data_IF_422298488532
#
_entry.id   IF_422298488532
#
_cell.length_a   1.000
_cell.length_b   1.000
_cell.length_c   1.000
_cell.angle_alpha   90.00
_cell.angle_beta   90.00
_cell.angle_gamma   90.00
#
_symmetry.space_group_name_H-M   'P 1'
#
loop_
_entity.id
_entity.type
_entity.pdbx_description
1 polymer ?
#
# COMPACT_ATOMS: atom_id res chain seq x y z
N UNK A 1 -19.93 -25.04 -11.02
CA UNK A 1 -20.35 -25.94 -9.74
C UNK A 1 -19.95 -26.06 -8.71
N UNK A 2 -18.11 -25.55 -8.62
CA UNK A 2 -17.58 -25.25 -7.16
C UNK A 2 -17.84 -23.40 -7.01
N UNK A 3 -17.75 -22.82 -7.47
CA UNK A 3 -18.44 -21.48 -7.37
C UNK A 3 -20.10 -21.19 -6.58
N UNK A 4 -20.77 -21.91 -7.23
CA UNK A 4 -22.14 -22.06 -6.38
C UNK A 4 -22.21 -22.85 -4.93
N UNK A 5 -21.44 -23.74 -5.14
CA UNK A 5 -21.11 -24.76 -3.61
C UNK A 5 -20.12 -23.82 -2.80
N UNK A 6 -19.42 -23.15 -3.19
CA UNK A 6 -18.49 -21.84 -2.39
C UNK A 6 -19.42 -20.66 -1.93
N UNK A 7 -20.07 -20.22 -3.18
CA UNK A 7 -21.28 -19.23 -2.32
C UNK A 7 -22.04 -19.50 -1.93
N UNK A 8 -22.87 -21.01 -2.06
CA UNK A 8 -23.78 -21.46 -0.83
C UNK A 8 -23.57 -21.50 0.24
N UNK A 9 -22.29 -22.26 0.84
CA UNK A 9 -21.70 -22.26 2.24
C UNK A 9 -21.09 -21.18 2.82
N UNK A 10 -21.09 -20.34 1.94
CA UNK A 10 -20.66 -18.52 2.52
C UNK A 10 -22.48 -17.92 2.99
N UNK A 11 -23.31 -18.50 2.86
CA UNK A 11 -24.81 -18.03 2.99
C UNK A 11 -24.56 -17.97 4.56
N UNK A 12 -24.57 -19.15 5.39
CA UNK A 12 -24.44 -19.09 6.67
C UNK A 12 -23.59 -18.18 7.62
N UNK A 13 -22.52 -17.93 6.65
CA UNK A 13 -21.66 -16.95 7.28
C UNK A 13 -22.12 -15.04 7.26
N UNK A 14 -23.02 -14.70 6.14
CA UNK A 14 -23.74 -13.70 6.42
C UNK A 14 -25.17 -13.65 7.34
N UNK A 15 -25.96 -14.85 7.85
CA UNK A 15 -26.80 -14.88 8.67
C UNK A 15 -25.88 -14.78 10.35
N UNK A 16 -24.39 -14.51 10.67
CA UNK A 16 -24.11 -14.13 11.92
C UNK A 16 -24.48 -13.02 12.03
N UNK A 17 -24.21 -12.59 13.20
CA UNK A 17 -24.54 -11.02 14.03
C UNK A 17 -23.18 -10.52 13.46
N UNK A 18 -22.37 -10.70 13.21
CA UNK A 18 -20.83 -10.13 12.92
C UNK A 18 -21.46 -9.72 12.01
N UNK A 19 -21.84 -10.32 10.40
CA UNK A 19 -21.70 -10.40 9.17
C UNK A 19 -23.12 -9.21 9.01
N UNK A 20 -23.79 -9.61 9.67
CA UNK A 20 -24.88 -8.74 9.63
C UNK A 20 -24.22 -7.59 10.22
N UNK A 21 -24.01 -7.09 11.25
CA UNK A 21 -23.20 -5.66 11.60
C UNK A 21 -22.73 -4.84 10.55
N UNK A 22 -22.21 -5.49 9.61
CA UNK A 22 -21.17 -5.21 8.68
C UNK A 22 -21.89 -4.43 7.50
N UNK A 23 -23.20 -4.85 7.68
CA UNK A 23 -24.03 -4.18 6.69
C UNK A 23 -25.19 -3.21 7.24
N UNK A 24 -24.93 -3.05 8.43
CA UNK A 24 -25.70 -2.13 9.10
C UNK A 24 -25.09 -0.73 9.41
N UNK A 25 -26.27 0.23 8.53
CA UNK A 25 -25.61 1.58 8.40
C UNK A 25 -25.47 2.06 9.60
N UNK A 26 -26.59 1.81 10.62
CA UNK A 26 -26.88 2.31 11.83
C UNK A 26 -26.12 1.76 12.91
N UNK A 27 -24.90 0.66 12.98
CA UNK A 27 -24.70 0.59 14.12
C UNK A 27 -23.54 -0.50 13.89
N UNK A 28 -22.45 -0.70 14.16
CA UNK A 28 -21.18 -1.31 14.01
C UNK A 28 -19.55 -0.70 13.85
N UNK A 29 -19.04 -1.69 13.43
CA UNK A 29 -17.22 -0.84 13.31
C UNK A 29 -17.57 0.23 11.76
N UNK A 30 -18.17 -0.21 10.90
CA UNK A 30 -18.55 0.33 10.13
C UNK A 30 -18.79 1.88 9.74
N UNK A 31 -20.16 1.92 11.19
CA UNK A 31 -20.68 3.23 10.72
C UNK A 31 -19.62 4.16 12.05
N UNK A 32 -18.72 3.64 12.72
CA UNK A 32 -17.76 3.99 13.38
C UNK A 32 -16.47 4.58 12.73
N UNK A 33 -16.34 3.93 11.52
CA UNK A 33 -15.41 4.39 10.72
C UNK A 33 -15.72 5.40 9.65
N UNK A 34 -16.97 5.70 9.18
CA UNK A 34 -17.67 6.99 8.53
C UNK A 34 -17.86 7.96 8.60
N UNK A 35 -18.11 7.61 10.14
CA UNK A 35 -17.90 9.13 11.15
C UNK A 35 -16.28 9.53 11.27
N UNK A 36 -15.64 8.70 11.51
CA UNK A 36 -13.96 8.79 11.43
C UNK A 36 -13.36 9.61 10.00
N UNK A 37 -14.23 8.94 9.23
CA UNK A 37 -13.54 9.55 8.25
C UNK A 37 -14.33 11.36 7.65
N UNK A 38 -15.45 11.27 7.83
CA UNK A 38 -15.94 12.68 8.10
C UNK A 38 -14.78 13.55 8.97
N UNK A 39 -14.55 12.99 10.00
CA UNK A 39 -13.70 13.79 10.79
C UNK A 39 -12.41 14.19 9.96
N UNK A 40 -11.40 12.96 9.62
CA UNK A 40 -10.29 13.24 9.31
C UNK A 40 -10.50 14.24 7.85
N UNK A 41 -11.62 13.98 7.56
CA UNK A 41 -11.72 14.96 5.75
C UNK A 41 -11.85 15.73 5.94
N UNK A 42 -12.46 16.86 7.21
CA UNK A 42 -13.10 18.08 7.93
C UNK A 42 -11.44 18.37 8.19
N UNK A 43 -10.58 17.48 9.17
CA UNK A 43 -8.93 17.90 9.09
C UNK A 43 -8.30 18.11 8.62
N UNK A 44 -8.55 17.31 7.28
CA UNK A 44 -7.44 17.52 5.88
C UNK A 44 -8.23 18.96 4.77
N UNK A 45 -9.24 19.62 5.14
CA UNK A 45 -9.49 20.08 4.65
C UNK A 45 -9.24 22.01 5.32
N UNK A 46 -8.99 21.67 6.74
CA UNK A 46 -8.27 22.77 7.52
C UNK A 46 -7.15 23.07 7.07
N UNK A 47 -6.44 22.08 6.91
CA UNK A 47 -4.95 21.60 6.50
C UNK A 47 -4.62 21.01 5.66
N UNK A 48 -4.57 21.37 4.26
CA UNK A 48 -4.81 20.88 3.05
C UNK A 48 -3.64 20.74 2.46
N UNK A 49 -2.50 21.63 2.99
CA UNK A 49 -1.16 21.44 2.34
C UNK A 49 -0.02 20.17 2.75
N UNK A 50 -0.03 20.60 3.92
CA UNK A 50 1.26 20.17 5.17
C UNK A 50 0.24 18.85 6.28
N UNK A 51 -0.95 19.00 6.00
CA UNK A 51 -1.66 18.37 7.00
C UNK A 51 -1.52 18.98 8.55
N UNK A 52 -1.51 18.15 9.62
CA UNK A 52 -1.57 18.30 10.75
C UNK A 52 -0.33 17.89 11.48
N UNK A 53 0.20 17.28 10.88
CA UNK A 53 1.98 16.95 10.74
C UNK A 53 1.93 15.15 11.76
N UNK A 54 3.12 14.81 11.93
CA UNK A 54 3.04 13.28 12.11
C UNK A 54 2.91 13.10 13.36
N UNK A 55 1.91 12.08 13.72
CA UNK A 55 1.80 11.99 14.87
C UNK A 55 1.14 12.78 16.07
N UNK A 56 0.68 14.18 14.57
CA UNK A 56 -0.32 15.22 15.71
C UNK A 56 -2.38 13.99 15.32
N UNK A 57 -1.99 13.54 14.92
CA UNK A 57 -3.81 12.29 14.31
C UNK A 57 -4.66 12.88 15.36
N UNK A 58 -3.90 11.77 16.34
CA UNK A 58 -4.44 11.51 17.46
C UNK A 58 -5.10 13.16 18.36
N UNK A 59 -4.03 14.28 18.22
CA UNK A 59 -4.30 15.35 19.13
C UNK A 59 -5.11 16.12 18.74
N UNK A 60 -4.97 16.09 17.27
CA UNK A 60 -5.97 17.06 16.66
C UNK A 60 -7.72 16.46 16.77
N UNK A 61 -7.54 15.10 16.34
CA UNK A 61 -9.28 14.30 16.50
C UNK A 61 -9.72 14.39 17.88
N UNK A 62 -9.13 14.55 18.57
CA UNK A 62 -9.98 14.32 20.38
C UNK A 62 -9.94 15.37 20.83
N UNK A 63 -9.43 16.46 20.17
CA UNK A 63 -10.10 18.00 20.30
C UNK A 63 -10.73 18.78 19.61
N UNK A 64 -10.74 18.47 18.62
CA UNK A 64 -11.87 19.51 17.89
C UNK A 64 -12.51 18.72 16.30
N UNK A 65 -12.37 17.49 16.07
CA UNK A 65 -12.48 16.87 15.45
C UNK A 65 -13.67 15.48 15.54
N UNK A 66 -13.44 15.22 16.64
CA UNK A 66 -14.11 14.08 17.34
C UNK A 66 -15.70 13.80 17.03
N UNK A 67 -16.50 13.51 16.35
CA UNK A 67 -18.24 13.86 16.56
C UNK A 67 -18.76 12.94 17.56
N UNK A 68 -19.39 13.36 18.54
CA UNK A 68 -20.46 12.75 18.92
C UNK A 68 -20.57 10.97 19.35
N UNK A 69 -20.80 11.20 17.91
CA UNK A 69 -21.35 9.27 17.55
C UNK A 69 -20.20 8.57 17.68
N UNK A 70 -18.97 9.30 17.81
CA UNK A 70 -17.45 8.36 17.68
C UNK A 70 -16.44 8.45 18.75
N UNK A 71 -17.83 8.60 20.23
CA UNK A 71 -16.90 8.83 21.27
C UNK A 71 -16.17 7.80 21.92
N UNK A 72 -16.93 6.76 21.46
CA UNK A 72 -16.44 4.73 21.68
C UNK A 72 -14.96 4.47 21.48
N UNK A 73 -14.93 5.23 20.44
CA UNK A 73 -13.51 5.70 19.59
C UNK A 73 -12.28 6.76 20.09
N UNK A 74 -12.28 7.35 20.94
CA UNK A 74 -11.84 8.56 21.48
C UNK A 74 -10.22 8.71 21.04
N UNK A 75 -9.83 7.39 21.68
CA UNK A 75 -7.93 7.25 21.45
C UNK A 75 -7.36 7.13 20.08
N UNK A 76 -8.26 7.42 18.82
CA UNK A 76 -7.83 6.49 17.87
C UNK A 76 -6.78 7.67 17.04
N UNK A 77 -5.70 6.93 17.15
CA UNK A 77 -4.58 7.67 16.52
C UNK A 77 -4.23 7.55 14.71
N UNK A 78 -5.11 6.88 13.96
CA UNK A 78 -5.18 7.36 12.31
C UNK A 78 -6.92 6.56 11.87
N UNK A 79 -7.08 7.20 10.79
CA UNK A 79 -8.43 7.05 10.18
C UNK A 79 -9.03 5.68 9.35
N UNK A 80 -7.68 4.38 9.87
CA UNK A 80 -8.16 3.12 9.21
C UNK A 80 -8.46 3.35 7.71
N UNK A 81 -7.62 4.41 6.64
CA UNK A 81 -7.59 4.39 5.50
C UNK A 81 -6.11 5.01 5.59
N UNK A 82 -5.29 4.53 4.48
CA UNK A 82 -4.00 5.29 4.06
C UNK A 82 -4.05 6.74 3.27
N UNK A 83 -4.70 7.10 2.48
CA UNK A 83 -5.45 8.16 1.76
C UNK A 83 -5.82 9.13 2.78
N UNK A 84 -6.86 9.01 3.36
CA UNK A 84 -6.75 9.60 4.34
C UNK A 84 -5.84 10.29 5.94
N UNK A 85 -5.04 9.31 6.13
CA UNK A 85 -4.13 9.06 6.94
C UNK A 85 -2.73 9.43 6.20
N UNK A 86 -2.57 9.92 5.18
CA UNK A 86 -1.40 11.25 4.40
C UNK A 86 -1.95 12.44 4.29
N UNK A 87 -3.46 12.31 3.87
CA UNK A 87 -4.10 13.29 3.55
C UNK A 87 -4.06 14.53 4.92
N UNK A 88 -4.64 13.78 6.10
CA UNK A 88 -4.43 14.29 7.21
C UNK A 88 -3.13 14.70 8.13
N UNK A 89 -2.00 13.78 7.67
CA UNK A 89 -0.61 14.12 8.61
C UNK A 89 0.48 14.71 7.84
N UNK A 90 0.21 15.22 6.58
CA UNK A 90 1.00 15.18 5.56
C UNK A 90 0.47 15.91 4.34
N UNK A 91 -0.82 16.39 4.39
CA UNK A 91 -1.28 16.98 3.61
C UNK A 91 -1.19 16.57 1.69
N UNK A 92 -1.71 17.27 1.13
CA UNK A 92 -1.56 17.03 -0.51
C UNK A 92 -0.02 16.51 -0.94
N UNK A 93 0.76 17.06 -0.06
CA UNK A 93 2.43 16.84 -0.63
C UNK A 93 2.89 15.88 -0.39
N UNK A 94 2.83 14.90 0.97
CA UNK A 94 2.94 13.83 1.07
C UNK A 94 2.11 12.93 0.62
N UNK A 95 0.93 13.13 0.32
CA UNK A 95 -0.34 12.18 -0.54
C UNK A 95 0.58 12.07 -2.05
N UNK A 96 0.95 12.99 -2.40
CA UNK A 96 2.08 13.32 -3.88
C UNK A 96 3.36 12.54 -3.89
N UNK A 97 3.84 12.35 -2.83
CA UNK A 97 5.31 11.34 -3.05
C UNK A 97 4.94 10.47 -2.48
N UNK A 98 3.56 10.24 -1.88
CA UNK A 98 3.44 8.47 -1.80
C UNK A 98 2.79 8.15 -3.06
N UNK A 99 2.31 8.66 -3.68
CA UNK A 99 1.32 8.09 -5.08
C UNK A 99 2.40 8.05 -6.49
N UNK A 100 3.34 9.07 -5.88
CA UNK A 100 5.19 8.64 -6.84
C UNK A 100 5.95 7.77 -6.57
N UNK A 101 5.74 7.67 -5.79
CA UNK A 101 6.72 6.51 -5.28
C UNK A 101 5.72 5.00 -5.50
N UNK A 102 4.39 4.80 -5.53
CA UNK A 102 3.57 3.53 -5.60
C UNK A 102 3.81 3.60 -6.50
N UNK A 103 3.87 4.45 -7.74
CA UNK A 103 3.69 4.64 -9.42
C UNK A 103 4.64 3.89 -9.81
N UNK A 104 6.22 4.78 -9.55
CA UNK A 104 7.19 4.53 -9.42
C UNK A 104 7.44 2.57 -9.55
N UNK A 105 7.05 2.06 -8.46
CA UNK A 105 7.41 0.40 -8.05
C UNK A 105 6.35 -0.14 -8.63
N UNK A 106 5.13 0.05 -9.17
CA UNK A 106 4.13 -0.17 -10.30
C UNK A 106 5.10 -0.60 -12.06
N UNK A 107 5.55 0.77 -12.47
CA UNK A 107 6.13 1.11 -13.46
C UNK A 107 7.46 0.03 -13.29
N UNK A 108 8.08 -0.28 -12.78
CA UNK A 108 9.38 -0.91 -12.55
C UNK A 108 9.18 -2.49 -12.39
N UNK A 109 8.39 -2.99 -11.72
CA UNK A 109 7.38 -4.16 -11.76
C UNK A 109 7.07 -4.63 -12.99
N UNK A 110 6.34 -3.71 -13.63
CA UNK A 110 6.03 -4.12 -15.08
C UNK A 110 6.87 -4.30 -16.26
N UNK A 111 7.79 -3.03 -15.76
CA UNK A 111 9.23 -3.31 -16.62
C UNK A 111 10.03 -4.44 -16.40
N UNK A 112 10.49 -4.91 -15.28
CA UNK A 112 11.19 -6.37 -14.72
C UNK A 112 9.97 -7.63 -15.70
N UNK A 113 8.72 -7.59 -15.35
CA UNK A 113 8.13 -8.49 -16.00
C UNK A 113 8.19 -8.69 -17.02
N UNK A 114 9.02 -7.96 -18.09
CA UNK A 114 8.70 -8.13 -19.46
C UNK A 114 10.17 -8.93 -19.98
N UNK A 115 11.18 -8.44 -18.95
CA UNK A 115 12.48 -8.92 -19.65
C UNK A 115 12.27 -10.85 -19.09
N UNK A 116 13.11 -10.96 -20.43
CA UNK A 116 13.52 -12.85 -20.28
C UNK A 116 14.72 -12.85 -18.74
N UNK A 117 14.54 -13.83 -18.31
CA UNK A 117 15.47 -14.38 -17.00
C UNK A 117 15.18 -13.92 -15.88
N UNK A 118 13.70 -12.86 -15.63
CA UNK A 118 14.00 -12.09 -14.70
C UNK A 118 13.16 -13.13 -13.22
N UNK A 119 13.86 -13.00 -12.18
CA UNK A 119 13.07 -13.89 -11.44
C UNK A 119 11.97 -13.94 -10.85
N UNK A 120 11.04 -14.04 -11.67
CA UNK A 120 9.32 -13.55 -11.95
C UNK A 120 8.66 -14.18 -10.49
N UNK A 121 8.51 -15.53 -9.69
CA UNK A 121 8.32 -16.20 -8.74
C UNK A 121 8.70 -14.77 -7.63
N UNK A 122 9.75 -14.44 -7.30
CA UNK A 122 10.17 -13.42 -6.14
C UNK A 122 9.33 -12.19 -6.62
N UNK A 123 9.52 -11.69 -7.54
CA UNK A 123 8.79 -9.92 -8.20
C UNK A 123 7.27 -10.31 -8.32
N UNK A 124 6.69 -11.41 -8.07
CA UNK A 124 5.21 -11.73 -8.31
C UNK A 124 5.08 -11.80 -6.70
N UNK A 125 6.07 -12.41 -5.88
CA UNK A 125 5.27 -12.07 -4.41
C UNK A 125 5.59 -10.87 -3.91
N UNK A 126 6.87 -9.89 -4.14
CA UNK A 126 6.98 -8.68 -3.81
C UNK A 126 5.84 -7.90 -4.65
N UNK A 127 5.51 -7.91 -5.70
CA UNK A 127 4.19 -7.48 -6.24
C UNK A 127 3.06 -7.76 -5.28
N UNK A 128 3.06 -8.94 -5.29
CA UNK A 128 1.53 -9.53 -4.58
C UNK A 128 1.40 -8.73 -3.11
N UNK A 129 2.64 -8.93 -2.05
CA UNK A 129 3.07 -7.93 -0.60
C UNK A 129 2.82 -6.60 -0.68
N UNK A 130 3.02 -5.76 -1.94
CA UNK A 130 2.39 -4.19 -1.91
C UNK A 130 1.17 -4.28 -1.96
N UNK A 131 0.96 -5.08 -3.25
CA UNK A 131 -0.89 -4.79 -3.52
C UNK A 131 -1.79 -5.32 -2.25
N UNK A 132 -1.50 -6.30 -1.45
CA UNK A 132 -2.03 -6.83 -0.05
C UNK A 132 -1.74 -5.48 1.22
N UNK A 133 -0.73 -5.18 1.07
CA UNK A 133 -0.99 -4.31 1.79
C UNK A 133 -1.28 -2.75 1.44
N UNK A 134 -1.63 -2.06 0.42
CA UNK A 134 -2.27 -0.98 -0.09
C UNK A 134 -3.81 -1.17 0.33
N UNK A 135 -4.19 -2.67 -0.39
CA UNK A 135 -5.55 -2.96 -0.43
C UNK A 135 -5.94 -2.95 1.18
N UNK A 136 -5.35 -3.98 2.22
CA UNK A 136 -5.27 -4.02 3.37
C UNK A 136 -5.26 -2.61 4.43
N UNK A 137 -4.56 -1.47 3.81
CA UNK A 137 -4.29 0.09 4.27
C UNK A 137 -5.90 0.49 4.05
N UNK A 138 -6.41 0.56 3.27
CA UNK A 138 -7.26 1.26 2.57
C UNK A 138 -8.75 1.41 4.20
N UNK A 139 -8.36 -0.09 5.17
CA UNK A 139 -9.87 -0.41 5.48
C UNK A 139 -9.11 -0.85 6.85
N UNK A 140 -7.74 -0.58 7.33
CA UNK A 140 -7.38 -0.95 8.31
C UNK A 140 -6.02 -0.61 9.13
N UNK A 141 -4.74 -1.29 8.96
CA UNK A 141 -3.37 -0.33 9.24
C UNK A 141 -3.18 0.60 8.31
N UNK A 142 -2.47 1.65 9.14
CA UNK A 142 -1.44 2.82 7.86
C UNK A 142 -0.19 2.72 7.83
N UNK A 143 0.42 3.45 6.68
CA UNK A 143 1.98 3.27 6.85
C UNK A 143 2.91 3.75 7.82
N UNK A 144 1.81 4.71 8.97
CA UNK A 144 2.86 5.55 9.89
C UNK A 144 2.79 4.75 10.85
N UNK A 145 2.91 3.41 11.31
CA UNK A 145 3.34 2.34 11.74
C UNK A 145 5.03 1.77 11.23
N UNK A 146 5.93 1.86 12.52
CA UNK A 146 7.14 1.40 11.90
C UNK A 146 7.47 0.40 10.97
N UNK A 147 6.81 -1.01 11.53
CA UNK A 147 6.99 -1.91 11.22
C UNK A 147 6.55 -2.02 9.69
N UNK A 148 5.74 -1.16 9.59
CA UNK A 148 4.41 -1.53 8.20
C UNK A 148 6.16 -0.50 7.45
N UNK A 149 6.34 1.01 7.89
CA UNK A 149 7.17 1.42 6.97
C UNK A 149 8.29 1.04 6.64
N UNK A 150 8.61 -0.04 7.35
CA UNK A 150 9.99 -1.34 7.14
C UNK A 150 9.65 -2.12 5.74
N UNK A 151 8.36 -2.74 6.23
CA UNK A 151 7.93 -3.79 5.03
C UNK A 151 7.96 -3.15 3.76
N UNK A 152 7.29 -1.85 3.71
CA UNK A 152 6.93 -0.93 2.30
C UNK A 152 8.85 -0.83 1.49
N UNK A 153 9.08 -0.08 2.51
CA UNK A 153 10.33 0.24 1.96
C UNK A 153 11.39 -1.13 1.58
N UNK A 154 11.60 -1.88 2.13
CA UNK A 154 12.40 -3.31 1.83
C UNK A 154 11.84 -3.88 0.85
N UNK A 155 10.33 -3.49 0.87
CA UNK A 155 9.97 -4.71 -0.76
C UNK A 155 10.09 -3.83 -1.80
N UNK A 156 9.35 -1.99 -1.65
CA UNK A 156 10.60 -1.03 -2.87
C UNK A 156 12.02 -1.60 -2.81
N UNK A 157 12.62 -1.58 -1.98
CA UNK A 157 14.39 -1.80 -2.72
C UNK A 157 14.71 -3.00 -3.09
N UNK A 158 13.86 -3.94 -2.40
CA UNK A 158 14.66 -5.44 -3.44
C UNK A 158 13.70 -4.84 -5.00
N UNK A 159 12.67 -4.50 -5.15
CA UNK A 159 12.26 -4.45 -6.48
C UNK A 159 13.11 -3.79 -7.30
N UNK A 160 14.66 -2.65 -6.58
CA UNK A 160 15.01 -1.95 -7.30
C UNK A 160 16.45 -2.72 -7.59
N UNK A 161 16.54 -3.03 -6.51
CA UNK A 161 17.81 -4.06 -6.49
C UNK A 161 17.75 -4.94 -7.61
N UNK A 162 16.70 -6.05 -7.62
CA UNK A 162 16.43 -6.73 -8.72
C UNK A 162 16.64 -6.50 -10.08
N UNK A 163 16.01 -5.04 -10.06
CA UNK A 163 16.29 -4.22 -11.49
C UNK A 163 17.92 -3.41 -11.69
N UNK A 164 18.67 -3.33 -10.94
CA UNK A 164 20.14 -3.37 -11.31
C UNK A 164 21.01 -4.67 -11.18
N UNK A 165 20.92 -5.79 -10.81
CA UNK A 165 21.11 -6.90 -10.86
C UNK A 165 21.14 -7.34 -12.32
N UNK A 166 19.60 -7.35 -12.44
CA UNK A 166 19.19 -7.87 -13.77
C UNK A 166 20.28 -7.12 -15.25
N UNK A 167 20.06 -5.75 -14.48
CA UNK A 167 21.00 -4.54 -15.61
C UNK A 167 22.44 -4.98 -15.81
N UNK A 168 22.89 -5.27 -14.46
CA UNK A 168 24.80 -5.94 -15.10
C UNK A 168 24.64 -6.94 -15.28
N UNK A 169 24.05 -8.19 -15.11
CA UNK A 169 23.92 -9.52 -16.02
C UNK A 169 24.07 -9.37 -17.47
N UNK A 170 23.44 -8.47 -17.73
CA UNK A 170 23.04 -8.21 -19.41
C UNK A 170 24.50 -7.30 -19.79
N UNK A 171 25.13 -6.52 -19.17
CA UNK A 171 26.09 -6.27 -19.37
C UNK A 171 27.52 -6.70 -19.44
N UNK A 172 27.64 -7.70 -18.25
CA UNK A 172 28.45 -8.78 -18.16
C UNK A 172 28.29 -9.90 -19.45
N UNK A 173 27.22 -10.05 -20.00
CA UNK A 173 26.93 -11.53 -20.47
C UNK A 173 27.78 -10.67 -21.98
N UNK A 174 27.29 -9.19 -22.33
CA UNK A 174 27.30 -8.81 -24.01
C UNK A 174 29.07 -8.68 -23.88
N UNK A 175 29.79 -7.83 -22.79
CA UNK A 175 31.19 -7.92 -22.76
C UNK A 175 32.13 -9.46 -22.98
N UNK A 176 31.49 -10.36 -22.44
CA UNK A 176 32.06 -11.20 -22.31
C UNK A 176 32.32 -12.20 -24.31
N UNK A 177 30.61 -12.19 -24.55
CA UNK A 177 30.53 -12.13 -25.96
C UNK A 177 31.69 -11.44 -26.99
N UNK A 178 31.69 -9.99 -26.62
CA UNK A 178 32.26 -9.61 -27.47
C UNK A 178 33.86 -9.78 -27.34
N UNK A 179 34.52 -10.02 -26.18
CA UNK A 179 35.73 -10.72 -25.57
C UNK A 179 35.64 -12.01 -26.97
N UNK A 180 34.99 -13.04 -26.59
CA UNK A 180 35.01 -14.28 -27.39
C UNK A 180 35.45 -14.13 -28.99
N UNK A 181 34.34 -12.96 -29.29
CA UNK A 181 34.71 -12.60 -30.47
C UNK A 181 35.59 -12.22 -31.29
N UNK A 182 35.96 -11.11 -31.07
CA UNK A 182 37.52 -10.82 -30.73
C UNK A 182 39.18 -11.60 -30.38
N UNK A 183 38.84 -12.50 -30.00
CA UNK A 183 40.18 -13.63 -29.62
C UNK A 183 40.02 -14.62 -30.80
N UNK A 184 38.76 -14.45 -31.84
CA UNK A 184 38.38 -15.90 -32.98
C UNK A 184 39.20 -14.94 -33.87
N UNK A 185 39.13 -13.48 -34.24
CA UNK A 185 39.73 -12.60 -35.45
C UNK A 185 40.95 -12.92 -35.33
N UNK A 186 42.28 -13.72 -36.27
CA UNK A 186 43.68 -14.22 -36.42
C UNK A 186 44.06 -12.47 -36.63
N UNK A 187 45.12 -12.26 -36.12
CA UNK A 187 46.13 -11.35 -36.65
C UNK A 187 46.61 -11.96 -37.76
N UNK A 188 46.04 -11.02 -38.81
CA UNK A 188 46.57 -10.83 -40.58
C UNK A 188 47.93 -10.43 -40.45
#
# INVERSE_FOLDING_TARGET
MGLVIFAVLLIPLFTTPRFAALLNPASGTAFLRVALWRSAWAMFRDHPLLGVGPDNFLYAYRTRYILPTAWEEFNLSHPHNWILDFATRLGVLGLGVFLWLQTHFWQRVLRLARQPGSARPLLCGLAASMAVMLAHGLVDASFFYVDLAYVFFLTFAAVEWLGESHASDLLDSSQASDCAETRKTPLD
#
